data_IF_775852944186
#
_entry.id   IF_775852944186
#
_cell.length_a   1.000
_cell.length_b   1.000
_cell.length_c   1.000
_cell.angle_alpha   90.00
_cell.angle_beta   90.00
_cell.angle_gamma   90.00
#
_symmetry.space_group_name_H-M   'P 1'
#
loop_
_entity.id
_entity.type
_entity.pdbx_description
1 polymer ?
#
# COMPACT_ATOMS: atom_id res chain seq x y z
N UNK A 1 17.95 24.03 13.21
CA UNK A 1 18.02 23.74 11.66
C UNK A 1 17.77 22.10 11.85
N UNK A 2 18.80 21.50 11.63
CA UNK A 2 19.20 20.11 11.58
C UNK A 2 17.76 19.04 12.55
N UNK A 3 17.80 19.58 13.80
CA UNK A 3 15.95 19.11 14.77
C UNK A 3 14.97 18.84 14.11
N UNK A 4 14.67 20.20 13.29
CA UNK A 4 13.61 20.29 12.86
C UNK A 4 13.41 19.34 11.36
N UNK A 5 14.62 19.29 10.73
CA UNK A 5 14.30 18.37 9.71
C UNK A 5 14.36 16.68 9.83
N UNK A 6 15.00 16.70 11.09
CA UNK A 6 15.03 15.11 11.69
C UNK A 6 13.41 14.70 12.12
N UNK A 7 12.93 15.55 12.51
CA UNK A 7 11.80 15.43 13.45
C UNK A 7 10.35 15.56 12.23
N UNK A 8 10.65 16.15 10.93
CA UNK A 8 9.71 15.96 9.83
C UNK A 8 9.74 14.65 9.00
N UNK A 9 11.32 14.22 9.03
CA UNK A 9 11.88 13.09 8.02
C UNK A 9 11.14 11.91 9.05
N UNK A 10 11.49 12.17 9.92
CA UNK A 10 11.36 10.20 11.12
C UNK A 10 9.68 10.36 11.11
N UNK A 11 9.21 11.03 11.06
CA UNK A 11 7.62 11.19 10.64
C UNK A 11 7.09 10.20 9.62
N UNK A 12 7.62 10.74 8.62
CA UNK A 12 7.17 9.27 7.49
C UNK A 12 7.40 7.97 7.57
N UNK A 13 8.66 7.27 8.87
CA UNK A 13 8.84 6.43 9.11
C UNK A 13 7.69 5.61 9.91
N UNK A 14 7.78 6.74 10.79
CA UNK A 14 6.38 6.65 12.61
C UNK A 14 5.15 6.82 12.45
N UNK A 15 5.01 7.52 11.56
CA UNK A 15 3.56 8.00 11.18
C UNK A 15 2.66 6.54 10.75
N UNK A 16 2.80 6.13 9.91
CA UNK A 16 1.86 5.03 9.61
C UNK A 16 1.56 4.12 10.69
N UNK A 17 2.77 3.82 11.37
CA UNK A 17 2.55 2.67 12.63
C UNK A 17 1.68 3.52 13.71
N UNK A 18 2.29 4.81 13.90
CA UNK A 18 1.58 5.47 15.80
C UNK A 18 0.81 5.71 15.14
N UNK A 19 -0.16 6.33 13.56
CA UNK A 19 -1.22 6.61 13.37
C UNK A 19 -2.30 5.45 13.25
N UNK A 20 -2.02 4.29 12.82
CA UNK A 20 -2.79 3.66 13.34
C UNK A 20 -3.12 2.92 14.79
N UNK A 21 -2.08 3.02 15.71
CA UNK A 21 -2.33 2.84 16.79
C UNK A 21 -3.22 4.09 17.65
N UNK A 22 -2.48 5.11 17.53
CA UNK A 22 -3.66 6.32 18.06
C UNK A 22 -5.43 6.07 17.42
N UNK A 23 -5.44 5.70 16.19
CA UNK A 23 -7.14 5.48 15.48
C UNK A 23 -7.37 4.02 16.29
N UNK A 24 -6.81 3.15 16.98
CA UNK A 24 -7.39 2.15 17.37
C UNK A 24 -7.21 2.57 18.98
N UNK A 25 -6.22 3.27 19.50
CA UNK A 25 -6.87 3.89 20.88
C UNK A 25 -8.41 4.41 20.87
N UNK A 26 -8.86 5.24 19.83
CA UNK A 26 -10.06 6.31 19.80
C UNK A 26 -11.16 5.12 19.70
N UNK A 27 -11.12 4.43 19.09
CA UNK A 27 -12.57 3.62 18.35
C UNK A 27 -12.64 2.59 19.55
N UNK A 28 -11.40 1.57 20.14
CA UNK A 28 -11.57 0.46 20.46
C UNK A 28 -11.38 0.59 22.08
N UNK A 29 -10.47 1.24 22.12
CA UNK A 29 -9.64 1.28 23.47
C UNK A 29 -9.19 0.04 23.62
N UNK A 30 -9.09 -0.24 25.00
CA UNK A 30 -7.94 -1.62 25.31
C UNK A 30 -6.37 -1.30 25.43
N UNK A 31 -5.94 -2.71 25.88
CA UNK A 31 -4.35 -2.80 25.94
C UNK A 31 -3.54 -2.83 24.49
N UNK A 32 -4.06 -3.32 24.03
CA UNK A 32 -3.30 -3.20 22.25
C UNK A 32 -2.55 -1.66 21.56
N UNK A 33 -3.24 -0.70 21.99
CA UNK A 33 -2.83 -0.07 22.08
C UNK A 33 -1.43 0.81 22.95
N UNK A 34 -1.71 0.22 23.90
CA UNK A 34 -0.23 0.63 24.94
C UNK A 34 0.52 -0.47 24.79
N UNK A 35 0.39 -1.90 24.09
CA UNK A 35 1.44 -2.81 24.00
C UNK A 35 2.17 -2.35 22.82
N UNK A 36 1.13 -1.74 21.39
CA UNK A 36 1.75 -1.12 20.11
C UNK A 36 2.65 0.26 20.92
N UNK A 37 2.30 0.96 21.65
CA UNK A 37 3.33 2.20 21.61
C UNK A 37 4.92 1.89 22.68
N UNK A 38 4.13 0.80 24.24
CA UNK A 38 5.34 0.35 24.32
C UNK A 38 6.67 -0.63 24.10
N UNK A 39 5.90 -1.43 22.71
CA UNK A 39 6.90 -2.01 21.77
C UNK A 39 7.76 -1.31 20.90
N UNK A 40 7.16 -0.27 20.57
CA UNK A 40 7.74 0.73 19.39
C UNK A 40 8.85 1.21 20.42
N UNK A 41 8.27 2.37 21.21
CA UNK A 41 9.43 3.10 21.74
C UNK A 41 10.63 1.64 22.08
N UNK A 42 10.13 0.43 23.14
CA UNK A 42 11.27 -0.01 23.33
C UNK A 42 12.28 -0.78 22.52
N UNK A 43 11.62 -0.76 21.39
CA UNK A 43 12.35 -1.19 20.23
C UNK A 43 13.10 0.35 19.52
N UNK A 44 12.71 1.42 19.80
CA UNK A 44 13.82 2.30 19.56
C UNK A 44 14.76 2.22 20.61
N UNK A 45 14.30 2.52 22.11
CA UNK A 45 15.12 2.77 22.91
C UNK A 45 16.52 1.27 23.06
N UNK A 46 16.21 0.47 22.64
CA UNK A 46 16.65 -0.65 23.14
C UNK A 46 18.32 -0.50 22.50
N UNK A 47 18.75 -0.31 21.09
CA UNK A 47 19.98 0.14 20.76
C UNK A 47 20.54 0.82 21.73
N UNK A 48 19.93 2.03 21.51
CA UNK A 48 20.67 3.15 22.84
C UNK A 48 21.02 3.25 23.99
N UNK A 49 20.75 1.60 24.71
CA UNK A 49 20.11 1.21 26.15
C UNK A 49 21.60 0.12 26.26
N UNK A 50 21.74 -0.71 24.82
CA UNK A 50 22.69 -1.70 25.06
C UNK A 50 24.09 -1.27 24.53
N UNK A 51 24.34 -0.11 23.78
CA UNK A 51 25.27 1.21 23.85
C UNK A 51 25.83 2.15 24.67
N UNK A 52 24.91 1.88 25.98
CA UNK A 52 25.09 2.40 26.72
C UNK A 52 25.43 1.90 28.12
N UNK A 53 25.23 0.35 28.06
CA UNK A 53 25.25 -0.51 29.60
C UNK A 53 26.53 -1.41 28.69
N UNK A 54 27.18 -1.41 27.46
CA UNK A 54 28.55 -1.83 27.06
C UNK A 54 29.64 -0.67 26.26
N UNK A 55 30.24 -0.09 27.39
CA UNK A 55 31.02 0.92 26.94
C UNK A 55 32.25 0.36 26.13
N UNK A 56 32.63 -0.78 26.43
CA UNK A 56 33.82 -1.80 25.44
C UNK A 56 33.43 -1.56 24.08
N UNK A 57 31.99 -2.16 23.98
CA UNK A 57 31.54 -2.13 21.84
C UNK A 57 31.70 -0.68 21.49
N UNK A 58 31.34 0.68 22.58
CA UNK A 58 31.64 1.76 21.52
C UNK A 58 32.91 2.17 21.50
N UNK A 59 33.64 1.68 22.47
CA UNK A 59 35.30 2.07 22.07
C UNK A 59 35.73 1.30 20.81
N UNK A 60 35.08 0.03 20.38
CA UNK A 60 35.52 -0.85 19.30
C UNK A 60 34.87 -0.38 18.00
N UNK A 61 34.28 0.57 17.86
CA UNK A 61 33.44 1.45 16.71
C UNK A 61 35.14 1.89 16.44
N UNK A 62 34.92 1.91 14.91
CA UNK A 62 36.31 2.33 14.23
C UNK A 62 35.66 4.11 14.62
N UNK A 63 36.89 4.40 14.60
CA UNK A 63 36.61 6.10 14.60
C UNK A 63 35.91 6.36 13.28
N UNK A 64 34.95 7.85 13.38
CA UNK A 64 34.23 8.38 12.47
C UNK A 64 35.51 8.57 11.10
N UNK A 65 35.63 7.80 10.32
CA UNK A 65 36.33 7.46 8.82
C UNK A 65 35.29 7.22 8.00
N UNK A 66 36.24 6.95 6.34
CA UNK A 66 34.78 6.67 5.34
C UNK A 66 33.82 5.43 5.39
N UNK A 67 34.28 4.55 6.82
CA UNK A 67 32.73 3.54 6.68
C UNK A 67 31.73 4.95 7.12
N UNK A 68 31.65 5.51 8.05
CA UNK A 68 30.70 6.14 8.69
C UNK A 68 29.98 6.92 7.38
N UNK A 69 30.87 7.39 6.91
CA UNK A 69 30.23 8.64 5.33
C UNK A 69 29.64 7.47 3.98
N UNK A 70 29.91 6.40 4.39
CA UNK A 70 29.17 5.29 3.45
C UNK A 70 28.17 5.23 4.03
N UNK A 71 27.81 4.66 5.51
CA UNK A 71 26.69 4.43 6.02
C UNK A 71 26.01 5.65 5.88
N UNK A 72 26.18 6.72 5.61
CA UNK A 72 25.21 8.19 5.66
C UNK A 72 24.92 8.30 4.38
N UNK A 73 25.44 7.91 3.39
CA UNK A 73 25.53 7.96 1.92
C UNK A 73 24.37 6.99 1.27
N UNK A 74 24.45 5.63 2.45
CA UNK A 74 23.68 4.82 2.05
C UNK A 74 22.49 5.37 2.22
N UNK A 75 22.12 5.24 3.72
CA UNK A 75 20.82 5.84 4.52
C UNK A 75 19.98 6.98 3.73
N UNK A 76 21.14 8.20 3.33
CA UNK A 76 20.38 9.58 2.57
C UNK A 76 19.92 8.78 1.17
N UNK A 77 20.54 8.03 0.52
CA UNK A 77 19.70 7.17 -0.87
C UNK A 77 18.90 6.67 -0.38
N UNK A 78 18.35 5.88 0.53
CA UNK A 78 17.14 5.04 0.92
C UNK A 78 16.12 5.66 1.44
N UNK A 79 16.86 7.32 2.61
CA UNK A 79 15.47 8.19 2.58
C UNK A 79 14.91 8.63 1.12
N UNK A 80 15.74 9.31 0.64
CA UNK A 80 15.58 9.55 -0.67
C UNK A 80 14.66 8.86 -1.74
N UNK A 81 15.10 7.58 -1.64
CA UNK A 81 13.65 6.67 -2.50
C UNK A 81 12.24 6.37 -1.73
N UNK A 82 12.78 6.53 -0.07
CA UNK A 82 11.17 6.39 0.77
C UNK A 82 11.00 8.18 0.77
N UNK A 83 11.20 9.02 0.51
CA UNK A 83 10.65 10.34 0.14
C UNK A 83 9.99 10.33 -0.94
N UNK A 84 9.72 9.70 -2.28
CA UNK A 84 9.81 9.46 -3.66
C UNK A 84 8.10 8.49 -3.53
N UNK A 85 8.53 7.51 -2.72
CA UNK A 85 7.45 6.94 -2.31
C UNK A 85 6.49 7.42 -1.65
N UNK A 86 6.44 8.07 -0.64
CA UNK A 86 5.31 9.20 -0.03
C UNK A 86 4.59 10.13 -0.91
N UNK A 87 5.52 10.89 -1.63
CA UNK A 87 5.01 11.48 -2.93
C UNK A 87 3.92 11.10 -4.01
N UNK A 88 4.58 9.48 -4.62
CA UNK A 88 3.58 9.21 -4.94
C UNK A 88 2.51 8.30 -4.59
N UNK A 89 2.46 7.38 -3.37
CA UNK A 89 1.04 7.79 -2.63
C UNK A 89 0.06 8.64 -2.40
N UNK A 90 0.24 10.53 -2.33
CA UNK A 90 -0.08 11.57 -2.22
C UNK A 90 -0.45 11.92 -3.96
N UNK A 91 0.22 11.64 -5.08
CA UNK A 91 0.15 11.82 -6.25
C UNK A 91 -1.36 10.65 -6.94
N UNK A 92 -1.40 9.56 -6.33
CA UNK A 92 -2.07 8.27 -6.04
C UNK A 92 -3.87 8.68 -5.64
N UNK A 93 -3.58 9.59 -4.21
CA UNK A 93 -4.56 9.96 -3.75
C UNK A 93 -5.10 11.10 -4.30
N UNK A 94 -4.71 11.88 -5.16
CA UNK A 94 -4.44 13.20 -6.08
C UNK A 94 -5.07 13.09 -7.09
N UNK A 95 -5.13 11.67 -7.54
CA UNK A 95 -4.84 11.61 -8.99
C UNK A 95 -4.09 12.74 -9.91
N UNK A 96 -3.47 13.14 -9.80
CA UNK A 96 -2.66 14.16 -10.35
C UNK A 96 -1.59 13.76 -11.65
N UNK A 97 -1.90 12.25 -11.89
CA UNK A 97 -0.99 11.44 -12.94
C UNK A 97 0.44 12.38 -13.54
N UNK A 98 0.92 12.78 -12.29
CA UNK A 98 2.52 13.22 -12.24
C UNK A 98 3.53 12.06 -11.60
N UNK A 99 3.30 11.01 -11.39
CA UNK A 99 4.41 9.79 -10.86
C UNK A 99 3.46 8.56 -11.05
N UNK A 100 3.13 8.51 -12.81
CA UNK A 100 2.76 7.41 -12.90
C UNK A 100 3.77 6.18 -12.71
N UNK A 101 3.48 4.73 -13.03
CA UNK A 101 4.27 3.97 -12.81
C UNK A 101 5.73 3.85 -13.17
N UNK A 102 5.81 4.18 -14.51
CA UNK A 102 7.14 4.04 -15.14
C UNK A 102 7.73 5.08 -14.87
N UNK A 103 7.56 6.31 -14.61
CA UNK A 103 8.35 7.24 -14.00
C UNK A 103 8.87 7.22 -12.44
N UNK A 104 8.00 6.61 -11.45
CA UNK A 104 8.04 6.13 -10.18
C UNK A 104 9.30 5.14 -10.23
N UNK A 105 9.41 4.09 -10.85
CA UNK A 105 9.98 2.74 -11.32
C UNK A 105 11.50 3.83 -11.63
N UNK A 106 11.49 4.46 -13.35
CA UNK A 106 12.45 5.10 -13.27
C UNK A 106 13.58 5.87 -12.34
N UNK A 107 12.68 6.47 -11.50
CA UNK A 107 13.69 7.49 -10.24
C UNK A 107 13.88 6.20 -9.38
N UNK A 108 13.35 5.53 -8.94
CA UNK A 108 13.85 4.15 -8.30
C UNK A 108 15.34 3.12 -8.50
N UNK A 109 15.38 3.21 -10.04
CA UNK A 109 16.31 2.74 -10.79
C UNK A 109 17.06 3.59 -10.87
N UNK A 110 17.28 4.96 -10.95
CA UNK A 110 18.12 5.90 -10.79
C UNK A 110 18.71 5.99 -9.67
N UNK A 111 18.08 6.04 -8.77
CA UNK A 111 18.57 6.05 -7.39
C UNK A 111 19.37 4.92 -6.70
N UNK A 112 18.85 3.59 -6.91
CA UNK A 112 19.88 3.06 -6.11
C UNK A 112 20.56 2.51 -7.77
N UNK A 113 21.01 2.75 -8.73
CA UNK A 113 21.75 2.24 -9.84
C UNK A 113 22.80 3.80 -8.98
N UNK A 114 22.58 4.33 -8.83
CA UNK A 114 23.38 5.61 -8.25
C UNK A 114 24.19 5.39 -6.91
N UNK A 115 23.45 4.41 -6.19
CA UNK A 115 23.88 3.80 -4.74
C UNK A 115 24.34 2.25 -5.42
N UNK A 116 24.63 1.89 -6.26
CA UNK A 116 25.64 0.93 -6.63
C UNK A 116 26.74 1.23 -6.91
N UNK A 117 27.06 2.48 -8.10
CA UNK A 117 27.55 3.02 -8.77
C UNK A 117 28.52 3.92 -7.77
N UNK A 118 27.77 4.05 -6.52
CA UNK A 118 28.65 4.91 -5.29
C UNK A 118 29.43 3.81 -4.59
N UNK A 119 28.69 3.09 -4.03
CA UNK A 119 29.54 1.74 -3.50
C UNK A 119 30.23 0.53 -3.94
N UNK A 120 30.56 0.85 -5.89
CA UNK A 120 31.81 0.37 -6.68
C UNK A 120 32.67 1.52 -6.56
N UNK A 121 32.76 2.61 -5.81
CA UNK A 121 33.38 3.44 -5.72
C UNK A 121 33.66 4.18 -7.45
N UNK A 122 32.84 4.52 -8.04
CA UNK A 122 32.80 5.35 -9.18
C UNK A 122 32.16 6.58 -9.06
N UNK A 123 31.81 6.78 -7.76
CA UNK A 123 31.30 8.42 -7.89
C UNK A 123 31.91 8.54 -6.43
N UNK A 124 32.46 9.65 -6.09
CA UNK A 124 32.62 10.02 -4.83
C UNK A 124 32.01 11.31 -4.87
N UNK A 125 32.00 11.48 -3.57
CA UNK A 125 30.85 12.72 -2.53
C UNK A 125 32.38 13.77 -2.12
N UNK A 126 31.80 14.80 -2.10
CA UNK A 126 32.63 15.99 -2.10
C UNK A 126 33.40 15.81 -0.77
N UNK A 127 32.69 14.82 0.62
CA UNK A 127 32.97 14.46 1.95
C UNK A 127 34.08 13.28 2.11
N UNK A 128 34.21 12.50 0.70
CA UNK A 128 34.64 11.30 1.00
C UNK A 128 36.25 10.82 0.90
N UNK A 129 37.04 10.80 1.45
CA UNK A 129 38.12 9.95 1.63
C UNK A 129 38.65 9.29 0.27
N UNK A 130 39.69 9.58 -0.18
CA UNK A 130 40.28 8.42 -1.52
C UNK A 130 40.62 7.54 -1.71
N UNK A 131 39.44 6.27 -1.14
CA UNK A 131 40.01 4.91 -0.99
C UNK A 131 40.43 4.12 -2.81
N UNK A 132 42.16 4.12 -1.80
CA UNK A 132 42.72 3.06 -2.49
C UNK A 132 42.33 1.67 -2.92
N UNK A 133 41.80 0.80 -2.49
CA UNK A 133 40.10 -0.64 -2.44
C UNK A 133 39.17 -0.55 -2.14
N UNK A 134 38.49 -1.16 -2.73
CA UNK A 134 37.35 -1.62 -2.25
C UNK A 134 37.03 -2.81 -1.15
N UNK A 135 36.20 -2.48 -0.30
CA UNK A 135 36.12 -3.78 1.07
C UNK A 135 34.81 -4.44 0.70
N UNK A 136 35.34 -5.88 1.17
CA UNK A 136 34.01 -6.99 0.87
C UNK A 136 33.18 -6.50 0.84
N UNK A 137 32.77 -6.19 2.17
CA UNK A 137 31.13 -5.29 2.88
C UNK A 137 30.87 -4.64 1.90
N UNK A 138 31.21 -4.16 1.41
CA UNK A 138 30.79 -2.56 0.25
C UNK A 138 30.16 -3.23 -1.06
N UNK A 139 31.41 -4.10 -1.81
CA UNK A 139 31.14 -4.67 -2.83
C UNK A 139 30.13 -5.96 -2.63
N UNK A 140 29.76 -6.48 -1.18
CA UNK A 140 29.06 -7.29 -0.84
C UNK A 140 27.21 -6.37 -0.85
N UNK A 141 27.30 -5.14 -0.47
CA UNK A 141 26.02 -4.76 -0.35
C UNK A 141 25.78 -3.73 -1.78
N UNK A 142 26.66 -3.04 -2.63
CA UNK A 142 26.53 -3.09 -3.84
C UNK A 142 26.13 -4.10 -4.60
N UNK A 143 26.42 -5.41 -4.92
CA UNK A 143 26.33 -6.15 -5.64
C UNK A 143 24.64 -7.03 -5.11
N UNK A 144 24.11 -6.37 -4.41
CA UNK A 144 22.70 -6.53 -3.26
C UNK A 144 21.94 -5.58 -4.22
N UNK A 145 22.42 -4.54 -3.91
CA UNK A 145 21.80 -3.29 -4.06
C UNK A 145 21.37 -2.90 -5.99
N UNK A 146 22.86 -3.75 -6.70
CA UNK A 146 22.65 -3.78 -8.26
C UNK A 146 22.04 -4.87 -8.56
N UNK A 147 21.74 -6.06 -7.96
CA UNK A 147 20.72 -7.02 -7.68
C UNK A 147 19.33 -7.01 -8.22
N UNK A 148 19.02 -6.04 -6.73
CA UNK A 148 17.57 -5.58 -6.51
C UNK A 148 17.11 -4.42 -8.08
N UNK A 149 18.32 -3.34 -8.07
CA UNK A 149 18.11 -2.45 -9.49
C UNK A 149 18.03 -3.09 -10.98
N UNK A 150 18.67 -4.34 -10.76
CA UNK A 150 18.16 -5.27 -12.03
C UNK A 150 16.85 -5.62 -12.05
N UNK A 151 16.39 -6.17 -10.69
CA UNK A 151 14.68 -6.55 -10.59
C UNK A 151 13.78 -5.69 -11.06
N UNK A 152 14.01 -4.56 -10.53
CA UNK A 152 13.21 -3.96 -10.97
C UNK A 152 13.29 -3.35 -12.92
N UNK A 153 13.92 -3.53 -13.40
CA UNK A 153 14.07 -3.12 -14.89
C UNK A 153 12.95 -3.75 -15.85
N UNK A 154 12.66 -4.90 -15.34
CA UNK A 154 11.35 -5.36 -16.17
C UNK A 154 9.78 -4.53 -15.88
N UNK A 155 9.99 -4.18 -14.67
CA UNK A 155 8.85 -3.17 -14.08
C UNK A 155 8.37 -2.31 -15.04
N UNK A 156 9.59 -1.28 -15.51
CA UNK A 156 9.14 -0.63 -16.71
C UNK A 156 8.34 -1.36 -18.11
N UNK A 157 8.93 -2.32 -18.15
CA UNK A 157 7.70 -2.91 -19.19
C UNK A 157 6.26 -3.43 -18.67
N UNK A 158 6.12 -2.90 -17.51
CA UNK A 158 4.70 -3.46 -17.31
C UNK A 158 4.72 -4.83 -16.44
N UNK A 159 6.34 -5.35 -16.12
CA UNK A 159 6.14 -6.90 -15.69
C UNK A 159 5.37 -7.03 -14.17
N UNK A 160 5.15 -7.92 -13.85
CA UNK A 160 4.39 -7.99 -12.33
C UNK A 160 5.30 -7.91 -11.23
N UNK A 161 6.01 -7.51 -10.64
CA UNK A 161 6.90 -7.52 -10.06
C UNK A 161 6.41 -8.29 -8.44
N UNK A 162 6.07 -9.60 -8.19
CA UNK A 162 5.71 -9.76 -7.52
C UNK A 162 6.29 -9.59 -6.06
N UNK A 163 7.27 -9.16 -5.54
CA UNK A 163 8.33 -9.40 -4.58
C UNK A 163 7.93 -8.04 -3.73
N UNK A 164 7.81 -7.17 -4.71
CA UNK A 164 7.27 -5.24 -4.04
C UNK A 164 5.97 -4.79 -4.85
N UNK A 165 4.96 -6.02 -5.12
CA UNK A 165 4.16 -5.67 -5.96
C UNK A 165 3.02 -4.60 -5.05
N UNK A 166 3.11 -4.13 -3.98
CA UNK A 166 2.11 -3.30 -3.01
C UNK A 166 3.32 -1.91 -2.82
N UNK A 167 3.97 -2.02 -3.23
CA UNK A 167 5.30 -0.38 -3.21
C UNK A 167 4.86 0.17 -4.18
N UNK A 168 4.86 -0.09 -5.57
CA UNK A 168 5.17 0.74 -6.83
C UNK A 168 3.63 0.48 -7.21
N UNK A 169 3.31 2.18 -7.65
CA UNK A 169 1.68 2.72 -8.50
C UNK A 169 1.21 0.94 -9.25
N UNK A 170 0.19 0.84 -8.71
CA UNK A 170 -0.82 0.00 -9.67
C UNK A 170 -0.30 -0.32 -10.94
N UNK A 171 -0.85 -1.18 -11.71
CA UNK A 171 -0.85 -1.13 -13.42
C UNK A 171 -1.78 -0.30 -14.25
N UNK A 172 -3.14 0.24 -13.57
CA UNK A 172 -3.88 0.83 -14.07
C UNK A 172 -3.32 2.31 -13.71
N UNK A 173 -2.28 2.79 -13.26
CA UNK A 173 -2.29 3.27 -12.88
C UNK A 173 -0.26 4.12 -13.61
N UNK A 174 -0.62 3.56 -15.02
CA UNK A 174 0.52 3.30 -16.00
C UNK A 174 -0.08 4.35 -17.02
N UNK A 175 1.18 4.54 -17.67
CA UNK A 175 0.87 5.91 -19.16
C UNK A 175 0.23 4.12 -20.40
N UNK A 176 1.63 3.29 -19.96
CA UNK A 176 1.16 1.67 -20.54
C UNK A 176 0.68 -0.03 -19.62
N UNK A 177 -0.40 0.08 -19.56
CA UNK A 177 -0.69 -0.99 -19.06
C UNK A 177 -0.69 -2.11 -19.29
N UNK A 178 -0.05 -2.19 -20.78
CA UNK A 178 -0.14 -3.72 -21.52
C UNK A 178 2.10 -3.90 -22.24
N UNK A 179 2.61 -2.34 -21.62
CA UNK A 179 3.89 -2.31 -22.01
C UNK A 179 4.18 -1.70 -23.53
N UNK A 180 5.12 -1.08 -23.40
CA UNK A 180 5.30 -0.26 -24.52
C UNK A 180 6.43 -1.16 -25.60
N UNK A 181 5.03 -1.08 -26.66
CA UNK A 181 5.23 -2.03 -27.72
C UNK A 181 4.19 -3.03 -28.21
N UNK A 182 3.11 -3.24 -27.14
CA UNK A 182 2.07 -3.84 -27.02
C UNK A 182 0.68 -3.58 -27.63
N UNK A 183 1.28 -3.19 -28.77
CA UNK A 183 -0.60 -3.12 -29.61
C UNK A 183 -1.15 -4.53 -29.56
N UNK A 184 -1.68 -5.13 -28.35
CA UNK A 184 -2.46 -6.00 -28.24
C UNK A 184 -4.09 -5.50 -28.23
N UNK A 185 -4.27 -6.26 -29.40
CA UNK A 185 -5.98 -5.72 -29.81
C UNK A 185 -6.08 -6.88 -28.72
N UNK A 186 -7.01 -6.15 -27.66
CA UNK A 186 -7.62 -6.91 -26.08
C UNK A 186 -9.39 -6.72 -26.94
N UNK A 187 -10.09 -7.62 -27.14
CA UNK A 187 -11.21 -7.53 -27.57
C UNK A 187 -12.19 -7.03 -25.64
N UNK A 188 -12.17 -5.67 -26.28
CA UNK A 188 -13.06 -5.19 -25.07
C UNK A 188 -14.90 -5.70 -25.29
N UNK A 189 -14.95 -6.53 -23.97
CA UNK A 189 -16.57 -6.71 -24.00
C UNK A 189 -16.90 -6.02 -23.34
N UNK A 190 -17.96 -5.30 -23.86
CA UNK A 190 -18.93 -4.70 -23.36
C UNK A 190 -18.80 -4.25 -22.12
N UNK A 191 -18.29 -3.62 -21.45
CA UNK A 191 -18.59 -3.50 -19.75
C UNK A 191 -20.24 -2.76 -19.53
N UNK A 192 -21.07 -2.88 -18.65
CA UNK A 192 -21.90 -2.91 -17.94
C UNK A 192 -22.07 -1.30 -17.46
N UNK A 193 -22.72 -0.39 -17.84
CA UNK A 193 -23.01 1.06 -17.46
C UNK A 193 -22.47 1.57 -16.16
N UNK A 194 -21.43 2.23 -16.23
CA UNK A 194 -20.66 3.02 -14.75
C UNK A 194 -19.85 1.69 -14.10
N UNK A 195 -19.37 0.26 -14.98
CA UNK A 195 -18.69 -0.68 -14.78
C UNK A 195 -17.20 -0.12 -15.09
N UNK A 196 -15.92 -0.44 -14.24
CA UNK A 196 -14.84 0.15 -15.13
C UNK A 196 -14.08 -1.67 -14.81
N UNK A 197 -12.97 -1.56 -15.47
CA UNK A 197 -11.95 -2.58 -15.43
C UNK A 197 -11.28 -2.75 -13.82
N UNK A 198 -11.29 -3.24 -12.89
CA UNK A 198 -10.37 -2.90 -12.10
C UNK A 198 -9.42 -4.26 -11.54
N UNK A 199 -8.73 -4.48 -10.91
CA UNK A 199 -7.41 -4.81 -10.56
C UNK A 199 -7.61 -6.15 -11.28
N UNK A 200 -6.67 -6.94 -12.43
CA UNK A 200 -6.97 -8.04 -12.87
C UNK A 200 -7.93 -8.42 -14.11
N UNK A 201 -8.44 -7.13 -14.38
CA UNK A 201 -9.50 -6.95 -15.26
C UNK A 201 -10.97 -7.48 -14.67
N UNK A 202 -10.72 -7.76 -13.62
CA UNK A 202 -12.34 -7.63 -12.82
C UNK A 202 -12.95 -6.67 -13.20
N UNK A 203 -14.59 -6.90 -13.61
CA UNK A 203 -15.12 -5.47 -13.68
C UNK A 203 -16.15 -5.31 -12.47
N UNK A 204 -15.94 -3.97 -11.97
CA UNK A 204 -15.74 -3.21 -10.53
C UNK A 204 -16.21 -1.83 -10.62
N UNK A 205 -17.60 -1.91 -10.11
CA UNK A 205 -18.15 -0.26 -9.58
C UNK A 205 -17.52 0.52 -8.95
N UNK A 206 -17.20 1.43 -8.65
CA UNK A 206 -17.31 2.64 -7.49
C UNK A 206 -18.61 3.11 -7.48
N UNK A 207 -19.29 3.30 -7.53
CA UNK A 207 -20.90 3.58 -7.07
C UNK A 207 -21.73 2.71 -6.43
N UNK A 208 -21.74 2.60 -5.25
CA UNK A 208 -22.66 1.80 -4.46
C UNK A 208 -24.12 1.54 -5.53
N UNK A 209 -24.89 2.80 -5.60
CA UNK A 209 -25.93 2.46 -5.50
C UNK A 209 -26.40 1.86 -7.75
N UNK A 210 -25.70 2.32 -8.72
CA UNK A 210 -24.92 1.76 -9.71
C UNK A 210 -24.93 0.28 -9.43
N UNK A 211 -23.70 -0.30 -8.23
CA UNK A 211 -23.57 -1.81 -8.48
C UNK A 211 -24.53 -2.77 -8.09
N UNK A 212 -25.51 -2.20 -6.90
CA UNK A 212 -26.48 -2.55 -6.22
C UNK A 212 -27.63 -2.79 -7.50
N UNK A 213 -28.04 -1.73 -8.40
CA UNK A 213 -28.61 -2.22 -9.13
C UNK A 213 -28.00 -2.76 -10.42
N UNK A 214 -27.08 -2.88 -11.10
CA UNK A 214 -26.33 -4.27 -11.47
C UNK A 214 -26.44 -5.47 -10.92
N UNK A 215 -26.54 -5.74 -9.90
CA UNK A 215 -26.29 -6.96 -8.85
C UNK A 215 -27.77 -7.48 -9.13
N UNK A 216 -28.85 -6.66 -8.72
CA UNK A 216 -30.37 -6.98 -8.33
C UNK A 216 -30.71 -7.15 -10.22
N UNK A 217 -30.28 -6.30 -11.51
CA UNK A 217 -30.21 -6.49 -12.76
C UNK A 217 -29.79 -8.43 -13.10
N UNK A 218 -28.38 -8.93 -12.69
CA UNK A 218 -28.02 -9.75 -12.95
C UNK A 218 -28.05 -11.03 -11.92
N UNK A 219 -28.88 -10.85 -10.53
CA UNK A 219 -29.34 -11.54 -9.65
C UNK A 219 -28.07 -12.33 -8.69
N UNK A 220 -26.75 -11.66 -8.46
CA UNK A 220 -25.26 -11.81 -7.78
C UNK A 220 -25.49 -11.59 -6.43
N UNK A 221 -24.79 -11.87 -5.57
CA UNK A 221 -24.39 -11.12 -4.62
C UNK A 221 -23.81 -10.57 -4.33
N UNK A 222 -23.22 -9.20 -3.70
CA UNK A 222 -22.13 -8.40 -3.34
C UNK A 222 -21.19 -7.96 -2.98
N UNK A 223 -20.19 -8.40 -3.45
CA UNK A 223 -18.91 -8.15 -2.73
C UNK A 223 -18.32 -6.73 -2.50
N UNK A 224 -18.14 -6.17 -1.07
CA UNK A 224 -18.37 -4.91 -1.09
C UNK A 224 -16.65 -5.00 -1.23
N UNK A 225 -15.94 -4.21 -1.47
CA UNK A 225 -14.20 -4.12 -1.38
C UNK A 225 -13.90 -2.65 -0.28
N UNK A 226 -13.80 -1.77 0.66
CA UNK A 226 -13.44 -1.21 1.30
C UNK A 226 -11.92 -1.18 1.06
N UNK A 227 -11.32 -0.29 0.22
CA UNK A 227 -9.90 -0.47 -0.29
C UNK A 227 -9.62 1.56 -0.49
N UNK A 228 -8.30 1.51 -0.49
CA UNK A 228 -7.56 2.80 -0.74
C UNK A 228 -6.82 3.03 -2.07
N UNK A 229 -6.75 3.71 -2.46
CA UNK A 229 -5.33 4.31 -4.15
C UNK A 229 -4.15 3.94 -3.37
N UNK A 230 -3.75 4.39 -2.25
CA UNK A 230 -3.26 4.28 -1.26
C UNK A 230 -2.83 2.85 -0.18
N UNK A 231 -3.65 1.64 -0.37
CA UNK A 231 -3.39 1.18 0.43
C UNK A 231 -2.52 0.11 -0.06
N UNK A 232 -1.43 -0.17 0.69
CA UNK A 232 -0.36 -1.57 0.82
C UNK A 232 -0.59 -2.61 0.67
N UNK A 233 -1.62 -3.06 1.88
CA UNK A 233 -2.01 -4.38 2.34
C UNK A 233 -3.23 -4.63 0.97
N UNK A 234 -4.62 -3.39 0.69
CA UNK A 234 -5.00 -3.81 -0.34
C UNK A 234 -4.57 -4.38 -1.71
N UNK A 235 -3.38 -3.80 -2.55
CA UNK A 235 -3.05 -4.15 -3.87
C UNK A 235 -2.16 -5.34 -3.24
N UNK A 236 -1.72 -6.03 -1.64
CA UNK A 236 -0.97 -7.24 -1.49
C UNK A 236 -2.19 -8.11 -1.49
N UNK A 237 -3.39 -8.21 -0.81
CA UNK A 237 -4.48 -9.02 -1.37
C UNK A 237 -4.86 -9.13 -3.15
N UNK A 238 -4.68 -7.87 -3.86
CA UNK A 238 -5.46 -8.14 -5.15
C UNK A 238 -4.05 -8.73 -5.53
N UNK A 239 -2.78 -8.86 -5.95
CA UNK A 239 -1.56 -9.17 -6.16
C UNK A 239 -1.29 -10.45 -5.94
N UNK A 240 -1.71 -10.89 -4.60
CA UNK A 240 -1.68 -12.17 -4.40
C UNK A 240 -2.31 -13.19 -3.78
N UNK A 241 -3.75 -12.74 -3.67
CA UNK A 241 -5.09 -13.62 -3.03
C UNK A 241 -5.79 -13.39 -4.42
N UNK A 242 -6.48 -12.55 -5.07
CA UNK A 242 -7.28 -12.13 -5.88
C UNK A 242 -6.72 -13.01 -7.25
N UNK A 243 -5.45 -12.89 -7.65
CA UNK A 243 -4.69 -13.61 -8.65
C UNK A 243 -4.44 -14.88 -8.73
N UNK A 244 -5.14 -15.61 -7.70
CA UNK A 244 -5.17 -16.67 -7.52
C UNK A 244 -6.01 -17.82 -8.50
N UNK A 245 -5.75 -19.00 -9.08
CA UNK A 245 -6.65 -19.35 -10.36
C UNK A 245 -8.07 -19.71 -9.83
N UNK A 246 -8.01 -19.82 -8.27
CA UNK A 246 -9.24 -20.84 -8.05
C UNK A 246 -10.27 -19.12 -7.24
N UNK A 247 -9.73 -18.58 -7.14
CA UNK A 247 -10.20 -16.98 -6.76
C UNK A 247 -11.17 -16.34 -8.01
N UNK A 248 -9.90 -15.65 -8.75
CA UNK A 248 -10.19 -14.79 -10.25
C UNK A 248 -11.63 -15.19 -10.74
N UNK A 249 -11.80 -16.67 -11.09
CA UNK A 249 -13.06 -17.03 -11.76
C UNK A 249 -14.52 -16.72 -10.66
N UNK A 250 -14.13 -16.93 -9.61
CA UNK A 250 -15.24 -16.49 -8.30
C UNK A 250 -15.40 -15.14 -8.16
N UNK A 251 -14.21 -14.33 -8.34
CA UNK A 251 -14.67 -12.77 -8.65
C UNK A 251 -15.28 -12.25 -9.91
N UNK A 252 -15.33 -13.03 -11.06
CA UNK A 252 -15.26 -12.57 -12.02
C UNK A 252 -16.89 -12.83 -12.60
N UNK A 253 -17.69 -14.13 -11.78
CA UNK A 253 -18.27 -14.67 -12.58
C UNK A 253 -19.54 -15.44 -11.48
N UNK A 254 -19.10 -14.84 -10.16
CA UNK A 254 -20.37 -14.99 -8.84
C UNK A 254 -20.88 -14.11 -7.83
N UNK A 255 -19.60 -13.11 -8.15
CA UNK A 255 -20.42 -11.47 -7.54
C UNK A 255 -20.18 -10.22 -8.13
N UNK A 256 -21.24 -9.44 -8.02
CA UNK A 256 -20.37 -8.21 -8.26
C UNK A 256 -19.80 -7.41 -7.24
N UNK A 257 -18.57 -7.07 -7.51
CA UNK A 257 -17.20 -6.68 -7.30
C UNK A 257 -17.62 -4.56 -7.11
N UNK A 258 -18.32 -4.12 -5.78
CA UNK A 258 -18.17 -2.79 -5.63
C UNK A 258 -16.94 -2.26 -5.03
N UNK A 259 -16.10 -1.41 -5.46
CA UNK A 259 -15.01 -0.96 -4.69
C UNK A 259 -14.83 0.15 -4.04
N UNK A 260 -15.15 0.60 -3.25
CA UNK A 260 -15.40 1.88 -2.05
C UNK A 260 -13.85 2.07 -1.64
N UNK A 261 -13.16 3.31 -2.17
CA UNK A 261 -12.40 4.15 -2.07
C UNK A 261 -12.56 4.99 -0.84
N UNK A 262 -12.42 4.94 0.75
CA UNK A 262 -11.87 5.56 1.34
C UNK A 262 -11.37 6.80 1.79
N UNK A 263 -10.16 6.69 0.78
CA UNK A 263 -9.05 8.04 0.60
C UNK A 263 -9.29 8.48 -1.08
N UNK A 264 -10.40 8.99 -1.36
CA UNK A 264 -11.02 9.32 -2.16
C UNK A 264 -11.24 11.19 -2.10
N UNK A 265 -10.32 11.81 -2.35
CA UNK A 265 -10.52 13.35 -2.18
C UNK A 265 -11.45 14.06 -3.08
N UNK A 266 -12.56 13.89 -3.81
CA UNK A 266 -13.76 14.01 -4.09
C UNK A 266 -14.66 14.72 -3.55
N UNK A 267 -15.30 16.06 -4.13
CA UNK A 267 -15.92 17.09 -3.03
C UNK A 267 -17.49 15.76 -3.36
N UNK A 268 -18.32 16.04 -2.32
CA UNK A 268 -19.40 15.97 -2.05
C UNK A 268 -20.52 16.82 -2.41
N UNK A 269 -21.61 16.79 -3.33
CA UNK A 269 -22.57 18.24 -3.63
C UNK A 269 -23.00 18.06 -2.01
N UNK A 270 -22.97 19.68 -1.71
CA UNK A 270 -22.82 20.84 -0.50
C UNK A 270 -24.21 20.04 0.23
N UNK A 271 -25.39 19.22 -0.59
CA UNK A 271 -26.31 18.77 0.02
C UNK A 271 -25.79 17.30 0.92
N UNK A 272 -25.14 16.72 0.05
CA UNK A 272 -24.68 15.57 0.97
C UNK A 272 -23.79 15.88 2.01
N UNK A 273 -22.93 16.79 2.55
CA UNK A 273 -22.36 17.01 3.25
C UNK A 273 -22.71 17.65 4.73
N UNK A 274 -22.30 16.51 5.55
CA UNK A 274 -22.43 16.47 6.95
C UNK A 274 -21.63 16.46 8.12
N UNK A 275 -21.61 16.52 9.62
CA UNK A 275 -20.82 16.16 10.97
C UNK A 275 -21.09 14.79 11.05
N UNK A 276 -20.97 14.11 11.20
CA UNK A 276 -20.97 12.69 11.71
C UNK A 276 -21.50 12.93 13.15
N UNK A 277 -22.32 12.52 13.46
CA UNK A 277 -22.56 12.45 15.03
C UNK A 277 -21.85 11.21 15.72
N UNK A 278 -21.27 10.32 15.46
CA UNK A 278 -20.57 9.46 15.88
C UNK A 278 -18.89 9.35 16.00
N UNK A 279 -18.48 10.12 14.83
CA UNK A 279 -17.25 10.44 14.91
C UNK A 279 -16.83 11.84 15.04
N UNK A 280 -17.92 12.95 15.15
CA UNK A 280 -17.69 14.16 15.18
C UNK A 280 -16.99 14.60 14.16
N UNK A 281 -16.94 13.85 12.84
CA UNK A 281 -15.85 14.83 11.62
C UNK A 281 -16.85 15.38 10.43
N UNK A 282 -16.34 16.00 9.77
CA UNK A 282 -16.79 16.73 8.48
C UNK A 282 -17.15 15.64 7.52
N UNK A 283 -17.94 15.53 7.25
CA UNK A 283 -18.26 14.17 5.63
C UNK A 283 -18.03 15.77 4.76
N UNK A 284 -16.84 15.76 3.84
CA UNK A 284 -17.29 16.19 2.95
C UNK A 284 -16.70 15.98 1.99
N UNK A 285 -15.77 14.75 1.56
CA UNK A 285 -15.27 13.97 0.51
C UNK A 285 -15.77 12.67 0.16
N UNK A 286 -15.81 11.65 -0.91
CA UNK A 286 -16.69 10.58 -1.57
C UNK A 286 -16.00 9.49 -0.19
N UNK A 287 -14.18 9.97 0.02
CA UNK A 287 -13.64 8.91 0.99
C UNK A 287 -14.00 9.58 2.56
N UNK A 288 -14.58 10.27 2.87
CA UNK A 288 -15.28 10.58 4.24
C UNK A 288 -16.54 9.68 4.26
N UNK A 289 -17.58 9.66 3.12
CA UNK A 289 -18.80 9.38 3.34
C UNK A 289 -18.14 7.37 3.41
N UNK A 290 -17.79 7.13 2.72
CA UNK A 290 -17.12 5.11 2.63
C UNK A 290 -16.46 5.45 3.77
N UNK A 291 -15.70 5.48 4.72
CA UNK A 291 -15.15 5.83 5.94
C UNK A 291 -16.04 5.92 7.12
N UNK A 292 -17.02 7.15 7.15
CA UNK A 292 -17.89 6.65 8.22
C UNK A 292 -19.29 5.87 7.88
N UNK A 293 -19.36 5.48 6.75
CA UNK A 293 -20.20 4.11 6.79
C UNK A 293 -19.59 2.62 7.26
N UNK A 294 -18.16 2.78 6.62
CA UNK A 294 -17.87 1.60 7.35
C UNK A 294 -17.38 1.71 8.94
N UNK A 295 -17.29 2.76 9.47
CA UNK A 295 -17.09 3.31 11.11
C UNK A 295 -18.36 3.04 11.74
N UNK A 296 -19.66 3.58 11.02
CA UNK A 296 -21.06 3.70 11.79
C UNK A 296 -21.38 2.27 11.53
N UNK A 297 -21.68 1.32 10.27
CA UNK A 297 -22.09 -0.38 10.02
C UNK A 297 -21.00 -1.16 10.64
N UNK A 298 -19.95 -1.36 10.40
CA UNK A 298 -19.22 -2.35 10.97
C UNK A 298 -18.45 -2.21 11.91
N UNK A 299 -18.03 -0.85 12.52
CA UNK A 299 -17.17 -1.02 13.56
C UNK A 299 -15.78 -0.99 13.46
N UNK A 300 -15.51 -0.25 12.37
CA UNK A 300 -13.65 -0.59 12.08
C UNK A 300 -13.51 0.46 11.18
N UNK A 301 -12.04 0.57 11.18
CA UNK A 301 -11.84 1.51 9.90
C UNK A 301 -10.25 0.85 9.36
N UNK A 302 -10.12 -0.46 9.18
CA UNK A 302 -8.65 -1.06 8.53
C UNK A 302 -9.43 -1.05 7.20
N UNK A 303 -8.49 -1.07 6.32
CA UNK A 303 -8.58 -1.85 5.40
C UNK A 303 -7.17 -2.64 4.90
N UNK A 304 -7.53 -3.73 4.05
CA UNK A 304 -8.89 -3.62 3.13
C UNK A 304 -9.95 -4.13 4.02
N UNK A 305 -11.15 -3.91 3.76
CA UNK A 305 -12.63 -4.56 4.41
C UNK A 305 -12.91 -5.07 3.30
N UNK A 306 -13.50 -6.76 3.28
CA UNK A 306 -14.39 -6.83 2.49
C UNK A 306 -15.93 -7.69 3.02
N UNK A 307 -16.79 -7.44 2.67
CA UNK A 307 -17.86 -7.67 3.11
C UNK A 307 -19.01 -8.39 2.28
N UNK A 308 -19.50 -9.55 1.92
CA UNK A 308 -20.92 -10.54 1.14
C UNK A 308 -21.39 -10.11 1.41
N UNK A 309 -22.53 -9.38 0.72
CA UNK A 309 -23.94 -9.31 1.05
C UNK A 309 -25.06 -9.66 0.05
N UNK A 310 -26.38 -9.98 0.64
CA UNK A 310 -26.93 -9.92 -0.59
C UNK A 310 -27.88 -8.55 -0.89
N UNK A 311 -28.78 -8.86 -1.88
CA UNK A 311 -29.67 -7.27 -2.44
C UNK A 311 -30.48 -6.78 -1.91
N UNK A 312 -30.13 -6.80 -0.41
CA UNK A 312 -30.74 -5.79 0.29
C UNK A 312 -29.71 -5.56 1.40
N UNK A 313 -28.34 -5.87 1.03
CA UNK A 313 -27.42 -5.05 2.39
C UNK A 313 -27.18 -5.86 3.49
N UNK A 314 -27.65 -7.33 3.22
CA UNK A 314 -27.83 -8.05 4.89
C UNK A 314 -25.93 -8.50 4.35
N UNK A 315 -25.54 -9.10 5.89
CA UNK A 315 -24.36 -10.17 5.56
C UNK A 315 -24.65 -11.59 5.05
N UNK A 316 -24.01 -11.74 4.05
CA UNK A 316 -23.81 -13.49 3.64
C UNK A 316 -23.49 -14.34 4.62
N UNK A 317 -22.04 -14.02 5.32
CA UNK A 317 -21.66 -14.35 6.03
C UNK A 317 -21.79 -14.37 7.67
N UNK A 318 -22.74 -15.01 8.55
CA UNK A 318 -23.23 -15.16 9.95
C UNK A 318 -22.33 -15.79 10.26
N UNK A 319 -20.80 -16.16 10.38
CA UNK A 319 -20.04 -16.50 11.31
C UNK A 319 -18.43 -15.33 11.45
N UNK A 320 -18.29 -15.28 10.25
CA UNK A 320 -17.06 -14.17 10.04
C UNK A 320 -18.45 -13.35 8.76
N UNK A 321 -18.30 -11.79 9.49
CA UNK A 321 -19.23 -11.18 8.39
C UNK A 321 -18.14 -10.28 7.92
N UNK A 322 -17.08 -10.10 8.35
CA UNK A 322 -16.05 -9.36 7.44
C UNK A 322 -14.41 -9.91 7.48
N UNK A 323 -13.96 -9.81 6.44
CA UNK A 323 -12.26 -9.90 6.19
C UNK A 323 -11.30 -9.14 5.95
N UNK A 324 -10.29 -8.73 6.29
CA UNK A 324 -9.38 -8.23 5.82
C UNK A 324 -7.98 -8.74 5.52
N UNK A 325 -7.03 -8.55 5.69
CA UNK A 325 -5.64 -9.06 5.23
C UNK A 325 -5.72 -10.80 5.32
N UNK A 326 -5.97 -11.51 4.84
CA UNK A 326 -5.69 -13.42 5.06
C UNK A 326 -5.27 -13.93 3.64
N UNK A 327 -4.96 -15.34 4.01
CA UNK A 327 -4.41 -16.02 3.30
C UNK A 327 -5.19 -16.82 2.00
N UNK A 328 -5.28 -17.42 0.88
CA UNK A 328 -5.87 -17.79 -0.22
C UNK A 328 -6.58 -18.77 0.13
N UNK A 329 -6.76 -19.56 1.18
CA UNK A 329 -7.44 -20.56 1.80
C UNK A 329 -8.59 -19.97 2.47
N UNK A 330 -8.30 -19.23 3.57
CA UNK A 330 -9.64 -18.45 4.20
C UNK A 330 -10.40 -17.56 3.21
N UNK A 331 -9.49 -17.01 2.40
CA UNK A 331 -10.63 -16.08 1.53
C UNK A 331 -11.62 -17.06 0.41
N UNK A 332 -10.72 -17.89 0.11
CA UNK A 332 -11.83 -18.95 -0.48
C UNK A 332 -12.84 -19.70 -0.18
N UNK A 333 -12.76 -19.99 1.27
CA UNK A 333 -13.70 -21.02 2.15
C UNK A 333 -14.60 -20.04 2.62
N UNK A 334 -14.54 -18.72 2.88
CA UNK A 334 -15.24 -17.51 3.32
C UNK A 334 -16.22 -16.93 1.36
N UNK A 335 -15.87 -16.95 0.73
CA UNK A 335 -16.16 -16.57 -0.52
C UNK A 335 -17.08 -17.65 -0.89
N UNK A 336 -16.53 -18.79 -0.80
CA UNK A 336 -18.03 -20.25 -1.07
C UNK A 336 -19.13 -20.09 -0.15
N UNK A 337 -19.05 -19.85 1.16
CA UNK A 337 -20.10 -20.16 2.19
C UNK A 337 -20.76 -18.93 1.63
N UNK A 338 -20.50 -17.51 1.54
CA UNK A 338 -21.46 -16.78 1.66
C UNK A 338 -22.28 -16.49 0.56
N UNK A 339 -21.48 -17.21 -0.78
CA UNK A 339 -22.69 -17.18 -2.19
C UNK A 339 -23.19 -18.60 -1.88
N UNK A 340 -23.05 -19.47 -1.19
CA UNK A 340 -23.49 -20.55 -0.85
C UNK A 340 -24.88 -20.19 0.18
N UNK A 341 -25.02 -19.27 0.80
CA UNK A 341 -26.51 -18.61 1.65
C UNK A 341 -26.79 -17.78 1.07
N UNK A 342 -26.60 -17.15 -0.57
CA UNK A 342 -26.96 -16.79 -0.88
C UNK A 342 -28.10 -17.66 -2.00
N UNK A 343 -27.59 -18.41 -2.29
CA UNK A 343 -28.31 -19.52 -3.44
C UNK A 343 -29.56 -20.15 -2.53
N UNK A 344 -29.66 -19.99 -1.37
CA UNK A 344 -31.08 -20.91 -0.06
C UNK A 344 -32.05 -19.53 -0.02
#
# INVERSE_FOLDING_TARGET
FMALALAIVSFSCTGPIVGTLLFESASRGGIGPIVGMLGFSLALALPFMIFAMFPGWLNSLPKSGGWLNTVKAFLGFLELALAFKFLSNADLVLQLHLLEREVFLAIWIAIFGALALYLFGKIQLPHDSVLQSISVGRLFLGLLVLTFTIYLIPGLWGAPLKLISAFPPPMEYSESPLGVGSSGNATMKELPDGAKYGPQQIVTFHDYETGLAYAKSVNKPILLDFTGRACVNCRKMENNVWSDPTILPILNNEVVLISLYVDEDIDLPKDQQFTSKETGSKIETVGDKWTEFMITKYKTNTQPLYVLTDLNGNSLNTAKPTISYVSVAEYYEWLRDGISAFKK
#
